data_IF_498194062598
#
_entry.id   IF_498194062598
#
_cell.length_a   1.000
_cell.length_b   1.000
_cell.length_c   1.000
_cell.angle_alpha   90.00
_cell.angle_beta   90.00
_cell.angle_gamma   90.00
#
_symmetry.space_group_name_H-M   'P 1'
#
loop_
_entity.id
_entity.type
_entity.pdbx_description
1 polymer ?
#
# COMPACT_ATOMS: atom_id res chain seq x y z
N UNK A 1 -4.75 51.01 31.58
CA UNK A 1 -5.36 49.83 32.54
C UNK A 1 -6.48 49.25 31.04
N UNK A 2 -6.36 48.68 30.50
CA UNK A 2 -6.72 47.00 29.90
C UNK A 2 -6.05 46.39 28.78
N UNK A 3 -5.50 45.70 28.86
CA UNK A 3 -4.63 45.13 27.41
C UNK A 3 -6.13 44.72 26.48
N UNK A 4 -5.36 44.83 25.11
CA UNK A 4 -5.91 44.03 23.93
C UNK A 4 -5.33 42.45 24.12
N UNK A 5 -5.99 41.34 24.60
CA UNK A 5 -5.22 40.00 24.10
C UNK A 5 -5.00 39.87 22.83
N UNK A 6 -4.00 39.17 22.15
CA UNK A 6 -4.07 38.62 21.04
C UNK A 6 -4.57 37.51 21.51
N UNK A 7 -5.60 36.86 19.99
CA UNK A 7 -5.80 35.81 20.16
C UNK A 7 -5.54 35.12 18.68
N UNK A 8 -4.08 34.62 18.78
CA UNK A 8 -3.51 34.03 17.37
C UNK A 8 -4.03 32.68 17.79
N UNK A 9 -4.84 32.46 16.93
CA UNK A 9 -5.63 30.66 16.60
C UNK A 9 -4.48 29.48 16.31
N UNK A 10 -3.98 29.23 17.03
CA UNK A 10 -3.12 27.71 16.65
C UNK A 10 -3.47 27.09 15.65
N UNK A 11 -2.87 26.66 14.45
CA UNK A 11 -3.68 25.82 13.50
C UNK A 11 -4.15 24.51 14.40
N UNK A 12 -5.03 23.77 14.50
CA UNK A 12 -5.35 22.42 14.87
C UNK A 12 -4.37 21.47 14.16
N UNK A 13 -3.64 21.06 15.27
CA UNK A 13 -2.75 19.63 14.53
C UNK A 13 -3.42 18.65 14.20
N UNK A 14 -3.42 17.90 13.16
CA UNK A 14 -3.95 16.82 12.76
C UNK A 14 -3.27 15.93 13.47
N UNK A 15 -4.55 15.23 14.28
CA UNK A 15 -3.32 14.75 15.60
C UNK A 15 -3.55 13.36 14.59
N UNK A 16 -2.47 12.78 14.67
CA UNK A 16 -2.07 11.31 13.94
C UNK A 16 -3.44 10.02 14.31
N UNK A 17 -4.50 9.39 13.70
CA UNK A 17 -5.43 8.90 14.31
C UNK A 17 -5.51 8.02 15.56
N UNK A 18 -6.28 7.99 16.65
CA UNK A 18 -5.40 6.86 18.16
C UNK A 18 -5.98 5.41 17.24
N UNK A 19 -4.34 4.50 17.71
CA UNK A 19 -4.48 3.73 17.24
C UNK A 19 -5.46 2.87 17.86
N UNK A 20 -6.22 2.86 19.33
CA UNK A 20 -7.48 2.28 19.49
C UNK A 20 -8.39 1.93 18.49
N UNK A 21 -8.41 2.50 17.34
CA UNK A 21 -9.97 2.88 16.48
C UNK A 21 -9.69 1.98 15.18
N UNK A 22 -8.45 1.42 14.65
CA UNK A 22 -8.16 0.58 13.81
C UNK A 22 -8.33 -0.97 13.98
N UNK A 23 -9.45 -1.68 13.50
CA UNK A 23 -9.52 -3.32 13.49
C UNK A 23 -7.96 -4.27 13.65
N UNK A 24 -7.69 -5.01 14.65
CA UNK A 24 -6.65 -5.56 14.72
C UNK A 24 -6.48 -6.03 13.15
N UNK A 25 -7.30 -6.58 12.13
CA UNK A 25 -6.87 -6.95 10.80
C UNK A 25 -6.26 -5.81 10.21
N UNK A 26 -7.10 -4.51 10.03
CA UNK A 26 -6.30 -3.95 9.26
C UNK A 26 -5.15 -2.90 9.65
N UNK A 27 -4.68 -3.41 10.74
CA UNK A 27 -3.25 -3.31 11.52
C UNK A 27 -2.34 -4.15 10.58
N UNK A 28 -2.67 -5.72 10.54
CA UNK A 28 -2.03 -6.74 9.71
C UNK A 28 -1.61 -6.56 8.63
N UNK A 29 -3.08 -5.55 8.16
CA UNK A 29 -3.14 -5.14 6.18
C UNK A 29 -2.30 -4.17 6.18
N UNK A 30 -2.12 -3.22 6.88
CA UNK A 30 -1.13 -2.03 6.87
C UNK A 30 0.29 -2.24 7.02
N UNK A 31 0.63 -2.93 8.26
CA UNK A 31 2.00 -3.48 8.35
C UNK A 31 2.47 -4.33 7.15
N UNK A 32 1.53 -5.51 6.60
CA UNK A 32 1.88 -5.81 4.97
C UNK A 32 2.55 -4.85 3.82
N UNK A 33 1.54 -3.74 4.08
CA UNK A 33 1.94 -2.65 3.43
C UNK A 33 2.84 -1.82 3.46
N UNK A 34 3.41 -1.54 4.57
CA UNK A 34 4.69 -1.23 4.84
C UNK A 34 5.79 -2.07 4.21
N UNK A 35 5.58 -3.20 4.95
CA UNK A 35 6.81 -4.19 4.60
C UNK A 35 6.66 -4.02 2.95
N UNK A 36 5.73 -4.00 2.01
CA UNK A 36 6.34 -4.22 1.04
C UNK A 36 6.78 -2.94 -0.18
N UNK A 37 6.23 -1.90 0.82
CA UNK A 37 6.67 -0.14 0.60
C UNK A 37 7.92 -0.09 0.61
N UNK A 38 8.89 -0.49 2.09
CA UNK A 38 10.13 -0.29 2.75
C UNK A 38 10.90 -0.99 1.85
N UNK A 39 10.70 -2.25 1.43
CA UNK A 39 11.03 -2.97 1.13
C UNK A 39 11.23 -2.88 -0.70
N UNK A 40 10.74 -1.86 -1.54
CA UNK A 40 10.75 -1.49 -2.82
C UNK A 40 11.29 -0.07 -2.98
N UNK A 41 10.69 0.31 -1.95
CA UNK A 41 11.59 2.14 -2.25
C UNK A 41 13.20 2.60 -2.24
N UNK A 42 13.50 1.23 -1.78
CA UNK A 42 14.93 1.18 -1.74
C UNK A 42 15.81 0.39 -1.63
N UNK A 43 17.23 -0.01 -1.67
CA UNK A 43 17.71 -1.18 -0.90
C UNK A 43 17.74 -1.66 0.55
N UNK A 44 17.10 -2.86 0.63
CA UNK A 44 17.03 -3.05 2.18
C UNK A 44 18.56 -2.87 3.49
N UNK A 45 17.77 -2.40 4.48
CA UNK A 45 19.05 -2.19 5.46
C UNK A 45 19.24 -3.27 6.07
N UNK A 46 20.65 -3.27 7.37
CA UNK A 46 20.67 -4.55 7.55
C UNK A 46 19.68 -4.15 9.27
N UNK A 47 19.00 -3.20 9.13
CA UNK A 47 17.92 -3.45 10.42
C UNK A 47 16.69 -3.58 9.89
N UNK A 48 16.58 -3.34 8.96
CA UNK A 48 14.75 -3.71 8.03
C UNK A 48 15.14 -5.67 8.24
N UNK A 49 16.43 -5.64 7.41
CA UNK A 49 16.55 -7.06 7.17
C UNK A 49 16.58 -7.99 8.93
N UNK A 50 16.90 -7.35 10.02
CA UNK A 50 16.43 -7.86 10.95
C UNK A 50 15.29 -7.88 11.76
N UNK A 51 14.82 -7.11 11.40
CA UNK A 51 12.92 -7.16 11.44
C UNK A 51 12.36 -8.21 11.33
N UNK A 52 12.64 -8.29 9.62
CA UNK A 52 11.91 -8.90 8.71
C UNK A 52 12.15 -10.58 9.00
N UNK A 53 13.73 -10.57 9.49
CA UNK A 53 14.25 -12.16 9.91
C UNK A 53 13.49 -12.80 11.37
N UNK A 54 12.70 -11.90 11.94
CA UNK A 54 12.59 -12.05 13.10
C UNK A 54 10.91 -12.52 13.49
N UNK A 55 10.50 -12.17 12.10
CA UNK A 55 8.91 -11.59 11.92
C UNK A 55 8.73 -13.46 12.18
N UNK A 56 7.48 -13.52 13.37
CA UNK A 56 7.06 -15.16 13.49
C UNK A 56 5.97 -15.40 12.47
N UNK A 57 6.02 -16.83 11.95
CA UNK A 57 5.70 -17.60 11.27
C UNK A 57 4.18 -17.31 11.64
N UNK A 58 3.40 -16.16 11.07
CA UNK A 58 1.68 -16.15 11.30
C UNK A 58 1.21 -17.44 10.97
N UNK A 59 1.02 -17.94 12.45
CA UNK A 59 0.06 -19.26 12.40
C UNK A 59 -1.06 -20.22 11.19
N UNK A 60 0.06 -20.12 10.61
CA UNK A 60 -0.85 -20.76 8.69
C UNK A 60 -1.45 -20.11 8.15
N UNK A 61 -1.47 -21.27 6.55
CA UNK A 61 -1.92 -20.43 5.72
C UNK A 61 -1.29 -19.82 4.62
N UNK A 62 -1.46 -19.24 3.33
CA UNK A 62 -0.57 -18.66 2.31
C UNK A 62 0.16 -17.62 3.07
N UNK A 63 -0.64 -16.65 3.95
CA UNK A 63 0.35 -15.16 4.35
C UNK A 63 1.43 -15.79 5.05
N UNK A 64 0.85 -16.41 6.26
CA UNK A 64 2.17 -17.33 7.12
C UNK A 64 3.14 -17.86 6.10
N UNK A 65 3.14 -18.67 4.94
CA UNK A 65 3.73 -19.10 4.48
C UNK A 65 4.69 -18.48 3.65
N UNK A 66 4.39 -17.38 3.19
CA UNK A 66 5.38 -16.59 2.37
C UNK A 66 5.63 -15.50 3.15
N UNK A 67 5.31 -15.33 4.60
CA UNK A 67 5.86 -14.28 5.51
C UNK A 67 7.38 -14.91 6.09
N UNK A 68 6.86 -16.51 6.20
CA UNK A 68 8.09 -17.34 6.58
C UNK A 68 9.08 -17.72 5.61
N UNK A 69 8.51 -17.35 4.29
CA UNK A 69 9.90 -17.98 3.25
C UNK A 69 10.65 -16.58 3.31
N UNK A 70 9.97 -15.05 3.60
CA UNK A 70 10.56 -13.68 3.59
C UNK A 70 11.85 -13.59 4.39
N UNK A 71 10.92 -14.19 5.88
CA UNK A 71 12.08 -14.16 6.61
C UNK A 71 13.01 -14.98 7.32
N UNK A 72 13.33 -16.21 6.33
CA UNK A 72 13.96 -16.96 6.14
C UNK A 72 15.10 -16.58 4.57
N UNK A 73 14.55 -16.07 4.00
CA UNK A 73 15.19 -14.96 2.93
C UNK A 73 16.04 -13.95 3.23
N UNK A 74 15.61 -13.04 3.99
CA UNK A 74 15.85 -11.78 5.01
C UNK A 74 17.17 -12.05 5.64
N UNK A 75 16.67 -13.47 6.92
CA UNK A 75 18.08 -13.84 7.51
C UNK A 75 19.22 -14.25 6.88
N UNK A 76 18.98 -15.28 5.51
CA UNK A 76 19.98 -15.29 4.78
C UNK A 76 20.51 -14.33 3.35
N UNK A 77 20.40 -13.07 3.89
CA UNK A 77 20.95 -11.54 3.33
C UNK A 77 21.50 -10.93 3.34
N UNK A 78 22.35 -10.28 2.89
CA UNK A 78 23.64 -9.22 3.94
C UNK A 78 22.97 -7.88 2.98
N UNK A 79 22.96 -6.67 3.79
CA UNK A 79 22.89 -5.31 3.31
C UNK A 79 23.51 -5.22 1.83
N UNK A 80 24.60 -5.38 1.42
CA UNK A 80 25.33 -5.68 0.29
C UNK A 80 24.78 -6.61 -0.80
N UNK A 81 24.61 -7.75 -0.59
CA UNK A 81 23.85 -8.60 -1.42
C UNK A 81 22.32 -7.93 -1.60
N UNK A 82 21.69 -7.50 -1.12
CA UNK A 82 20.43 -6.76 -0.95
C UNK A 82 20.50 -5.52 -1.58
N UNK A 83 21.35 -4.62 -1.96
CA UNK A 83 21.76 -3.53 -2.51
C UNK A 83 22.14 -4.09 -4.12
N UNK A 84 22.95 -4.48 -4.42
CA UNK A 84 22.84 -5.37 -5.47
C UNK A 84 21.57 -5.84 -6.32
N UNK A 85 21.20 -6.59 -5.51
CA UNK A 85 19.79 -7.61 -5.95
C UNK A 85 19.33 -6.39 -6.59
N UNK A 86 18.62 -5.01 -5.27
CA UNK A 86 17.96 -4.24 -5.89
C UNK A 86 18.17 -3.36 -7.08
N UNK A 87 19.69 -3.01 -7.12
CA UNK A 87 20.19 -2.38 -8.39
C UNK A 87 19.97 -3.14 -9.89
N UNK A 88 20.22 -4.34 -9.11
CA UNK A 88 19.87 -5.23 -10.84
C UNK A 88 18.44 -5.26 -11.21
N UNK A 89 17.26 -5.57 -9.77
CA UNK A 89 15.89 -5.63 -10.38
C UNK A 89 15.49 -4.16 -11.09
N UNK A 90 15.87 -2.81 -10.23
CA UNK A 90 15.10 -1.87 -10.57
C UNK A 90 15.69 -0.58 -11.25
N UNK A 91 17.25 -0.54 -10.87
CA UNK A 91 17.94 0.45 -11.60
C UNK A 91 18.35 -0.31 -12.81
N UNK A 92 19.33 -1.10 -13.16
CA UNK A 92 20.63 -1.46 -13.76
C UNK A 92 21.54 -0.82 -14.72
N UNK A 93 21.75 -1.35 -15.41
CA UNK A 93 22.56 -0.15 -16.68
C UNK A 93 21.57 0.40 -17.24
N UNK A 94 21.07 1.29 -17.37
CA UNK A 94 20.27 1.84 -18.17
C UNK A 94 18.27 1.98 -17.68
N UNK A 95 18.79 0.37 -17.54
CA UNK A 95 16.91 0.12 -16.83
C UNK A 95 17.31 -1.37 -16.26
N UNK A 96 16.56 -1.14 -15.29
CA UNK A 96 16.20 -2.97 -14.06
C UNK A 96 15.54 -3.82 -14.59
N UNK A 97 15.84 -5.08 -14.61
CA UNK A 97 14.86 -6.13 -14.70
C UNK A 97 13.19 -5.71 -14.68
N UNK A 98 12.78 -5.22 -13.99
CA UNK A 98 11.74 -4.77 -13.88
C UNK A 98 11.50 -3.00 -13.27
N UNK A 99 10.33 -2.78 -13.88
CA UNK A 99 9.83 -0.95 -13.59
C UNK A 99 8.40 -1.19 -12.93
N UNK A 100 8.96 -0.83 -11.30
CA UNK A 100 7.87 -0.97 -11.04
C UNK A 100 6.79 0.58 -11.01
N UNK A 101 6.55 0.32 -11.96
CA UNK A 101 5.51 1.80 -12.11
C UNK A 101 3.76 1.03 -12.43
N UNK A 102 3.06 1.79 -12.27
CA UNK A 102 1.34 1.44 -12.55
C UNK A 102 1.51 1.86 -14.24
N UNK A 103 2.25 3.02 -14.76
CA UNK A 103 2.02 3.78 -16.28
C UNK A 103 2.64 2.69 -17.11
N UNK A 104 4.21 2.60 -16.73
CA UNK A 104 4.84 1.36 -17.03
C UNK A 104 4.27 -0.04 -17.23
N UNK A 105 3.80 -0.68 -16.51
CA UNK A 105 3.01 -1.51 -16.57
C UNK A 105 1.59 -1.93 -17.65
N UNK A 106 0.47 -0.81 -17.11
CA UNK A 106 -0.31 -0.49 -17.94
C UNK A 106 -0.42 0.56 -19.24
N UNK A 107 0.59 0.94 -19.60
CA UNK A 107 0.66 1.61 -21.13
C UNK A 107 2.36 1.05 -22.02
N UNK A 108 3.15 0.69 -21.17
CA UNK A 108 4.62 0.62 -21.73
C UNK A 108 5.32 1.85 -21.49
N UNK A 109 4.92 2.96 -20.88
CA UNK A 109 5.67 3.74 -20.93
C UNK A 109 5.43 4.55 -19.57
N UNK A 110 6.30 5.12 -18.65
CA UNK A 110 6.26 6.37 -17.98
C UNK A 110 5.61 7.70 -17.62
N UNK A 111 5.23 7.90 -16.89
CA UNK A 111 4.05 9.30 -16.63
C UNK A 111 3.22 9.48 -17.45
N UNK A 112 2.26 8.56 -17.71
CA UNK A 112 1.02 8.15 -18.75
C UNK A 112 0.18 8.70 -17.98
N UNK A 113 -1.44 8.75 -18.62
CA UNK A 113 -2.34 8.63 -18.15
C UNK A 113 -2.40 7.81 -16.59
N UNK A 114 -2.45 6.91 -16.05
CA UNK A 114 -2.47 6.18 -14.77
C UNK A 114 -2.00 7.32 -13.82
N UNK A 115 -0.74 7.59 -13.88
CA UNK A 115 -0.11 8.80 -13.04
C UNK A 115 -1.24 9.68 -12.62
N UNK A 116 -1.53 10.51 -13.61
CA UNK A 116 -2.27 11.80 -13.67
C UNK A 116 -3.41 11.40 -13.05
N UNK A 117 -4.04 10.31 -13.46
CA UNK A 117 -5.61 9.84 -12.58
C UNK A 117 -4.98 10.10 -10.91
N UNK A 118 -4.02 9.03 -10.59
CA UNK A 118 -3.39 8.92 -9.21
C UNK A 118 -3.12 10.44 -8.54
N UNK A 119 -3.03 11.40 -9.49
CA UNK A 119 -2.74 12.69 -8.97
C UNK A 119 -3.91 13.53 -8.66
N UNK A 120 -4.82 12.97 -9.19
CA UNK A 120 -6.30 13.31 -9.10
C UNK A 120 -6.81 12.74 -7.94
N UNK A 121 -6.75 11.11 -7.71
CA UNK A 121 -6.74 10.74 -6.45
C UNK A 121 -5.81 11.52 -5.29
N UNK A 122 -5.09 11.33 -5.18
CA UNK A 122 -4.31 12.21 -4.13
C UNK A 122 -4.82 13.25 -4.21
N UNK A 123 -4.64 14.41 -4.97
CA UNK A 123 -5.40 15.60 -4.01
C UNK A 123 -7.27 15.42 -3.88
N UNK A 124 -7.90 14.71 -4.18
CA UNK A 124 -9.05 14.14 -3.32
C UNK A 124 -8.96 13.39 -1.92
N UNK A 125 -8.11 12.83 -1.64
CA UNK A 125 -7.26 12.33 -0.37
C UNK A 125 -6.60 13.14 0.44
N UNK A 126 -6.20 14.38 -0.02
CA UNK A 126 -5.44 15.74 0.76
C UNK A 126 -3.83 14.80 1.00
N UNK A 127 -3.38 13.77 0.58
CA UNK A 127 -2.22 13.50 0.12
C UNK A 127 -1.19 14.22 -0.58
N UNK A 128 -0.14 14.89 -0.02
CA UNK A 128 0.70 15.13 -0.70
C UNK A 128 2.18 14.81 -1.30
N UNK A 129 2.95 15.06 -2.21
CA UNK A 129 4.08 14.27 -2.66
C UNK A 129 5.49 14.99 -1.65
N UNK A 130 5.64 13.86 -1.12
CA UNK A 130 7.52 14.63 -0.76
C UNK A 130 7.91 15.53 -1.73
N UNK A 131 8.18 16.74 -1.95
CA UNK A 131 9.44 17.38 -3.15
C UNK A 131 10.89 17.07 -2.86
N UNK A 132 11.54 15.92 -1.64
CA UNK A 132 12.85 15.20 -1.93
C UNK A 132 12.78 13.81 -2.65
N UNK A 133 11.56 13.47 -3.12
CA UNK A 133 10.92 12.06 -3.87
C UNK A 133 11.29 12.82 -5.20
N UNK A 134 12.10 11.75 -6.22
CA UNK A 134 12.12 12.03 -7.60
C UNK A 134 11.07 11.11 -8.17
N UNK A 135 11.25 10.17 -7.76
CA UNK A 135 10.55 9.16 -8.28
C UNK A 135 8.43 9.37 -8.40
N UNK A 136 8.55 9.12 -9.64
CA UNK A 136 6.90 9.02 -9.86
C UNK A 136 5.70 8.06 -8.96
N UNK A 137 4.64 9.35 -8.42
CA UNK A 137 3.95 8.45 -7.33
C UNK A 137 3.30 7.32 -7.92
N UNK A 138 3.19 7.01 -9.17
CA UNK A 138 3.01 5.20 -9.39
C UNK A 138 3.99 4.75 -9.03
N UNK A 139 4.75 4.53 -8.79
CA UNK A 139 5.68 3.63 -8.11
C UNK A 139 4.87 2.76 -6.82
N UNK A 140 5.36 1.29 -7.06
CA UNK A 140 4.73 0.52 -6.43
C UNK A 140 4.60 0.67 -4.90
N UNK A 141 5.71 1.24 -4.42
CA UNK A 141 6.61 1.45 -2.95
C UNK A 141 5.25 2.53 -2.56
N UNK A 142 5.33 3.46 -3.16
CA UNK A 142 4.32 5.01 -3.21
C UNK A 142 2.65 4.59 -2.78
N UNK A 143 2.23 3.54 -3.63
CA UNK A 143 0.70 3.26 -4.09
C UNK A 143 0.73 2.36 -2.75
N UNK A 144 1.54 1.61 -2.05
CA UNK A 144 1.54 0.70 -0.45
C UNK A 144 1.62 1.73 0.19
N UNK A 145 2.46 2.69 -0.14
CA UNK A 145 2.26 3.48 1.64
C UNK A 145 0.86 4.33 1.65
N UNK A 146 0.68 4.78 0.64
CA UNK A 146 -0.47 5.59 0.30
C UNK A 146 -1.65 4.52 0.79
N UNK A 147 -1.88 2.93 0.30
CA UNK A 147 -2.62 2.08 0.64
C UNK A 147 -2.79 1.78 2.18
N UNK A 148 -1.62 1.96 3.03
CA UNK A 148 -1.23 1.42 4.30
C UNK A 148 -1.67 2.91 5.26
N UNK A 149 -1.30 4.48 4.58
CA UNK A 149 -2.18 5.23 5.12
C UNK A 149 -3.35 5.57 5.08
N UNK A 150 -4.25 5.05 3.81
CA UNK A 150 -5.39 5.12 3.81
C UNK A 150 -6.51 4.21 5.25
N UNK A 151 -5.19 3.19 5.17
CA UNK A 151 -5.94 1.78 6.26
C UNK A 151 -5.79 2.71 7.63
N UNK A 152 -4.49 2.85 8.32
CA UNK A 152 -4.29 3.81 9.39
C UNK A 152 -5.09 5.11 9.50
N UNK A 153 -5.94 5.82 8.29
CA UNK A 153 -6.55 6.84 9.08
C UNK A 153 -5.40 8.27 8.90
N UNK A 154 -4.19 8.02 8.23
CA UNK A 154 -3.44 9.44 7.98
C UNK A 154 -3.61 10.34 7.00
N UNK A 155 -4.76 10.27 6.68
CA UNK A 155 -5.40 11.05 5.96
C UNK A 155 -6.90 11.89 5.45
N UNK A 156 -7.19 11.83 6.93
CA UNK A 156 -8.45 11.87 7.40
C UNK A 156 -9.19 11.05 8.35
N UNK A 157 -10.42 10.76 8.24
CA UNK A 157 -11.30 10.20 9.26
C UNK A 157 -10.77 8.71 8.77
N UNK A 158 -10.39 7.63 9.99
CA UNK A 158 -9.59 6.66 9.80
C UNK A 158 -10.85 5.48 9.11
N UNK A 159 -10.25 4.96 8.37
CA UNK A 159 -11.24 3.24 8.04
C UNK A 159 -12.24 3.36 7.38
N UNK A 160 -12.67 4.18 5.75
CA UNK A 160 -13.59 4.18 4.90
C UNK A 160 -13.28 2.90 4.19
N UNK A 161 -13.80 2.29 4.31
CA UNK A 161 -13.64 0.44 3.63
C UNK A 161 -13.86 0.47 2.28
N UNK A 162 -15.21 1.69 1.62
CA UNK A 162 -15.31 2.18 0.40
C UNK A 162 -14.15 2.69 -0.47
N UNK A 163 -13.17 3.74 0.43
CA UNK A 163 -12.15 4.72 0.27
C UNK A 163 -11.03 3.63 -0.26
N UNK A 164 -10.57 3.05 0.40
CA UNK A 164 -10.05 1.58 0.44
C UNK A 164 -9.63 0.92 -0.70
N UNK A 165 -11.31 0.51 -0.85
CA UNK A 165 -11.44 -0.47 -2.05
C UNK A 165 -11.37 0.01 -3.55
N UNK A 166 -12.06 1.39 -3.57
CA UNK A 166 -11.98 2.13 -4.88
C UNK A 166 -10.43 2.90 -5.11
N UNK A 167 -9.48 2.71 -4.04
CA UNK A 167 -8.20 3.03 -4.16
C UNK A 167 -7.53 2.12 -4.55
N UNK A 168 -7.15 1.03 -3.79
CA UNK A 168 -7.18 -0.65 -4.54
C UNK A 168 -7.03 -0.91 -5.94
N UNK A 169 -8.98 -1.08 -6.77
CA UNK A 169 -9.22 -1.14 -7.66
C UNK A 169 -8.47 -0.43 -8.78
N UNK A 170 -8.19 0.69 -8.23
CA UNK A 170 -7.88 2.10 -9.37
C UNK A 170 -6.37 1.79 -9.26
N UNK A 171 -5.41 1.34 -8.36
CA UNK A 171 -4.16 2.05 -8.35
C UNK A 171 -3.31 0.87 -8.10
N UNK A 172 -4.06 -0.02 -7.66
CA UNK A 172 -3.19 -1.60 -6.96
C UNK A 172 -4.01 -2.59 -8.03
N UNK A 173 -4.82 -2.73 -7.95
CA UNK A 173 -5.55 -4.29 -8.26
C UNK A 173 -5.42 -4.53 -9.80
N UNK A 174 -5.61 -3.60 -10.50
CA UNK A 174 -5.40 -3.79 -11.92
C UNK A 174 -3.42 -4.15 -12.47
N UNK A 175 -2.80 -3.85 -11.59
CA UNK A 175 -1.12 -4.17 -12.42
C UNK A 175 0.06 -4.28 -11.07
N UNK A 176 -0.55 -4.49 -10.00
CA UNK A 176 0.16 -4.49 -9.00
C UNK A 176 0.33 -6.53 -8.88
N UNK A 177 -0.80 -7.20 -9.27
CA UNK A 177 -0.34 -8.67 -8.89
C UNK A 177 0.08 -8.91 -10.67
N UNK A 178 0.23 -8.39 -11.43
CA UNK A 178 1.60 -9.03 -12.77
C UNK A 178 2.56 -8.08 -12.31
N UNK A 179 2.85 -7.32 -11.59
CA UNK A 179 4.40 -6.71 -11.00
C UNK A 179 4.60 -7.84 -10.16
N UNK A 180 4.31 -8.33 -9.25
CA UNK A 180 4.37 -9.23 -7.97
C UNK A 180 4.89 -10.46 -8.31
N UNK A 181 3.94 -10.91 -9.82
CA UNK A 181 4.41 -12.49 -10.50
C UNK A 181 5.68 -12.12 -11.05
N UNK A 182 6.11 -10.61 -11.88
CA UNK A 182 7.14 -10.66 -12.60
C UNK A 182 8.42 -10.94 -10.98
N UNK A 183 7.95 -10.18 -10.46
CA UNK A 183 9.34 -10.18 -8.91
C UNK A 183 9.89 -11.38 -8.52
N UNK A 184 8.32 -12.20 -8.01
CA UNK A 184 8.40 -13.85 -7.82
C UNK A 184 9.28 -14.45 -8.93
N UNK A 185 9.37 -14.36 -9.87
CA UNK A 185 10.05 -15.32 -10.98
C UNK A 185 11.13 -14.19 -11.41
N UNK A 186 11.62 -13.51 -11.04
CA UNK A 186 12.99 -13.22 -11.04
C UNK A 186 13.63 -14.27 -10.97
N UNK A 187 15.35 -14.47 -10.97
CA UNK A 187 16.23 -15.64 -10.79
C UNK A 187 17.48 -14.36 -9.78
N UNK A 188 16.62 -13.32 -9.69
CA UNK A 188 18.03 -12.34 -8.71
C UNK A 188 17.91 -12.37 -7.47
N UNK A 189 18.31 -12.78 -6.43
CA UNK A 189 19.36 -12.92 -5.34
C UNK A 189 17.60 -13.94 -4.44
N UNK A 190 17.26 -14.55 -3.29
CA UNK A 190 16.24 -14.83 -3.14
C UNK A 190 15.23 -13.80 -2.21
N UNK A 191 15.95 -12.33 -1.37
CA UNK A 191 15.08 -11.78 -0.68
C UNK A 191 13.72 -11.45 -1.50
N UNK A 192 14.10 -10.26 -2.86
CA UNK A 192 13.38 -10.26 -3.67
C UNK A 192 11.86 -11.09 -4.33
N UNK A 193 12.25 -11.83 -4.57
CA UNK A 193 11.09 -13.07 -5.61
C UNK A 193 10.47 -13.82 -4.00
N UNK A 194 10.97 -13.84 -3.00
CA UNK A 194 10.31 -13.56 -1.28
C UNK A 194 9.21 -12.83 -1.30
N UNK A 195 9.74 -11.52 -1.09
CA UNK A 195 8.80 -10.44 -1.33
C UNK A 195 7.97 -10.46 -2.92
N UNK A 196 7.99 -10.84 -3.82
CA UNK A 196 7.46 -10.98 -4.88
C UNK A 196 6.17 -11.89 -4.75
N UNK A 197 6.80 -13.63 -3.84
CA UNK A 197 5.21 -14.40 -3.62
C UNK A 197 4.76 -13.36 -1.88
N UNK A 198 4.88 -12.60 -1.42
CA UNK A 198 4.44 -11.94 -0.60
C UNK A 198 3.44 -11.48 -0.74
N UNK A 199 4.14 -10.55 -2.29
CA UNK A 199 2.75 -9.50 -3.09
C UNK A 199 1.87 -10.19 -3.24
N UNK A 200 2.27 -11.52 -4.42
CA UNK A 200 1.18 -11.80 -5.13
C UNK A 200 0.34 -12.23 -3.81
N UNK A 201 0.18 -13.42 -2.82
CA UNK A 201 -0.70 -13.44 -2.01
C UNK A 201 -1.47 -13.21 -1.28
N UNK A 202 -0.82 -11.57 -0.99
CA UNK A 202 -1.54 -10.50 -0.56
C UNK A 202 -2.57 -9.95 -0.92
N UNK A 203 -2.16 -9.43 -2.36
CA UNK A 203 -3.05 -9.12 -3.05
C UNK A 203 -4.45 -9.91 -3.80
N UNK A 204 -4.14 -10.89 -3.75
CA UNK A 204 -4.99 -11.85 -4.05
C UNK A 204 -6.14 -11.64 -3.21
N UNK A 205 -5.84 -11.72 -1.72
CA UNK A 205 -6.48 -11.55 -0.54
C UNK A 205 -7.25 -10.22 -0.35
N UNK A 206 -6.49 -8.97 -0.76
CA UNK A 206 -6.79 -7.65 -0.74
C UNK A 206 -8.12 -7.85 -2.08
N UNK A 207 -8.02 -8.66 -2.94
CA UNK A 207 -8.91 -8.48 -4.17
C UNK A 207 -10.16 -9.44 -3.78
N UNK A 208 -10.18 -10.25 -2.98
CA UNK A 208 -11.11 -11.38 -2.34
C UNK A 208 -11.89 -10.43 -1.31
N UNK A 209 -11.03 -9.46 -0.18
CA UNK A 209 -11.73 -8.79 0.92
C UNK A 209 -12.51 -7.91 0.19
N UNK A 210 -12.06 -6.94 -0.90
CA UNK A 210 -12.52 -5.96 -1.75
C UNK A 210 -14.16 -6.24 -2.37
N UNK A 211 -13.90 -7.76 -2.82
CA UNK A 211 -15.08 -8.49 -3.42
C UNK A 211 -15.83 -8.81 -2.19
N UNK A 212 -15.91 -9.08 -1.49
CA UNK A 212 -16.95 -9.14 -0.11
C UNK A 212 -17.25 -7.74 0.20
N UNK A 213 -16.34 -7.36 0.43
CA UNK A 213 -17.42 -6.12 1.01
C UNK A 213 -17.84 -5.01 0.08
N UNK A 214 -17.71 -5.47 -1.24
CA UNK A 214 -18.53 -4.98 -2.25
C UNK A 214 -19.98 -5.68 -2.28
N UNK A 215 -19.98 -6.96 -2.08
CA UNK A 215 -21.25 -7.76 -1.67
C UNK A 215 -22.16 -7.18 -0.46
N UNK A 216 -21.59 -6.84 0.40
CA UNK A 216 -22.13 -6.61 1.61
C UNK A 216 -22.90 -5.25 1.33
N UNK A 217 -22.06 -4.34 0.85
CA UNK A 217 -22.45 -2.66 0.20
C UNK A 217 -23.50 -2.84 -0.66
N UNK A 218 -24.04 -3.93 -1.56
CA UNK A 218 -24.96 -3.90 -2.87
C UNK A 218 -26.21 -4.66 -2.15
N UNK A 219 -25.88 -5.27 -0.49
CA UNK A 219 -27.56 -5.84 -0.12
C UNK A 219 -27.94 -4.97 1.39
N UNK A 220 -26.74 -4.37 1.61
CA UNK A 220 -27.29 -3.52 2.62
C UNK A 220 -27.57 -1.87 2.23
N UNK A 221 -28.30 -2.01 0.96
CA UNK A 221 -28.51 -0.93 0.85
C UNK A 221 -30.31 -0.07 0.62
N UNK A 222 -30.59 0.66 1.70
CA UNK A 222 -32.30 0.73 2.10
C UNK A 222 -33.46 0.28 1.87
N UNK A 223 -34.42 -0.04 2.47
CA UNK A 223 -35.37 -0.87 2.53
C UNK A 223 -36.49 0.42 1.57
N UNK A 224 -37.04 -0.50 0.88
CA UNK A 224 -37.90 0.26 0.03
C UNK A 224 -38.24 1.84 0.65
N UNK A 225 -38.60 2.63 0.17
CA UNK A 225 -39.38 3.73 0.76
C UNK A 225 -41.23 3.19 0.70
N UNK A 226 -41.40 3.22 1.53
CA UNK A 226 -42.70 3.16 1.75
C UNK A 226 -43.81 4.14 1.15
N UNK A 227 -44.41 4.05 -0.28
CA UNK A 227 -44.76 4.84 -0.96
C UNK A 227 -45.95 5.60 -0.22
N UNK A 228 -46.32 6.45 0.60
CA UNK A 228 -47.13 6.91 1.35
C UNK A 228 -48.48 7.15 0.64
N UNK A 229 -49.44 6.32 0.25
CA UNK A 229 -50.52 6.26 0.03
C UNK A 229 -50.94 7.44 0.74
N UNK A 230 -52.29 8.36 -0.03
CA UNK A 230 -52.69 9.63 0.71
C UNK A 230 -54.04 9.09 1.28
N UNK A 231 -54.22 9.20 2.25
CA UNK A 231 -55.65 8.74 2.34
C UNK A 231 -56.83 9.60 1.73
N UNK A 232 -57.88 8.55 1.41
CA UNK A 232 -59.08 8.56 1.27
C UNK A 232 -60.23 7.46 1.57
#
# INVERSE_FOLDING_TARGET
MNPEGSNLSTPERVLAPDPARIAPEDRDRAALYGILASALEAPVTRDWLTVVSALPGSGGGPIGEALSDLASAAAGTTPERAARDYHDLFIGVGRGELVPYASYYLTGFLNEKPLALLRQEMRRLGVERDPSVREPEDHIAALCQIMAGLIEGSFGDPGDPAAQGRFFRAHLGNWAPYFFKDLAASTTGRLYPALGRLGQVFLDLEEQADTLFAAERATGGDPPETDGAPGA
#
